data_IF_569518290742
#
_entry.id   IF_569518290742
#
_cell.length_a   1.000
_cell.length_b   1.000
_cell.length_c   1.000
_cell.angle_alpha   90.00
_cell.angle_beta   90.00
_cell.angle_gamma   90.00
#
_symmetry.space_group_name_H-M   'P 1'
#
loop_
_entity.id
_entity.type
_entity.pdbx_description
1 polymer ?
#
# COMPACT_ATOMS: atom_id res chain seq x y z
N UNK A 1 44.15 -15.75 33.91
CA UNK A 1 43.11 -15.96 33.79
C UNK A 1 43.07 -15.49 32.58
N UNK A 2 42.54 -16.88 31.86
CA UNK A 2 42.09 -16.85 30.21
C UNK A 2 41.06 -16.04 30.10
N UNK A 3 41.44 -15.02 29.23
CA UNK A 3 40.82 -14.05 28.49
C UNK A 3 39.59 -14.44 27.16
N UNK A 4 38.71 -15.28 27.73
CA UNK A 4 37.50 -15.81 26.68
C UNK A 4 37.54 -14.72 25.37
N UNK A 5 38.45 -14.97 24.46
CA UNK A 5 37.30 -14.42 23.01
C UNK A 5 36.18 -13.99 23.16
N UNK A 6 35.55 -13.06 22.28
CA UNK A 6 34.07 -13.23 22.07
C UNK A 6 33.87 -13.45 21.20
N UNK A 7 32.48 -14.48 21.37
CA UNK A 7 31.74 -15.09 20.41
C UNK A 7 31.19 -14.44 19.30
N UNK A 8 32.27 -13.67 17.99
CA UNK A 8 31.94 -13.29 17.31
C UNK A 8 30.95 -12.99 15.93
N UNK A 9 30.88 -14.64 16.31
CA UNK A 9 29.70 -15.56 15.08
C UNK A 9 27.91 -14.70 15.57
N UNK A 10 28.30 -15.43 17.15
CA UNK A 10 26.97 -14.87 17.95
C UNK A 10 26.51 -13.51 17.57
N UNK A 11 27.48 -12.88 17.58
CA UNK A 11 27.43 -11.03 18.05
C UNK A 11 27.04 -10.43 16.47
N UNK A 12 27.58 -11.25 15.48
CA UNK A 12 27.04 -11.01 14.04
C UNK A 12 25.53 -11.59 13.65
N UNK A 13 25.34 -12.63 14.02
CA UNK A 13 24.07 -13.39 13.72
C UNK A 13 22.70 -12.39 14.56
N UNK A 14 23.06 -11.74 15.36
CA UNK A 14 22.11 -11.07 16.47
C UNK A 14 22.09 -9.38 16.14
N UNK A 15 23.02 -9.17 15.78
CA UNK A 15 23.22 -7.69 14.52
C UNK A 15 22.35 -7.84 13.59
N UNK A 16 22.88 -8.65 12.46
CA UNK A 16 22.07 -9.16 11.15
C UNK A 16 20.91 -8.82 11.50
N UNK A 17 20.06 -9.88 12.52
CA UNK A 17 18.91 -10.01 13.05
C UNK A 17 17.72 -9.18 13.07
N UNK A 18 18.82 -8.01 13.46
CA UNK A 18 18.13 -6.62 14.16
C UNK A 18 17.53 -6.73 15.33
N UNK A 19 16.78 -7.72 16.42
CA UNK A 19 16.25 -7.88 17.20
C UNK A 19 16.38 -7.35 18.13
N UNK A 20 17.64 -7.37 18.60
CA UNK A 20 18.26 -6.90 19.41
C UNK A 20 18.89 -5.05 19.21
N UNK A 21 18.78 -4.26 19.98
CA UNK A 21 19.55 -3.39 20.29
C UNK A 21 21.21 -3.13 20.33
N UNK A 22 22.11 -2.79 19.16
CA UNK A 22 23.82 -3.22 19.56
C UNK A 22 23.97 -3.17 21.45
N UNK A 23 23.28 -2.19 22.01
CA UNK A 23 23.99 -2.24 23.94
C UNK A 23 23.09 -3.40 24.54
N UNK A 24 22.08 -4.09 23.49
CA UNK A 24 21.75 -5.23 24.45
C UNK A 24 22.31 -6.79 24.04
N UNK A 25 22.90 -6.42 22.82
CA UNK A 25 23.94 -7.36 22.33
C UNK A 25 25.41 -7.81 23.24
N UNK A 26 25.94 -5.85 23.61
CA UNK A 26 26.98 -6.05 23.98
C UNK A 26 26.45 -6.59 25.51
N UNK A 27 25.57 -5.96 26.39
CA UNK A 27 25.49 -6.62 27.13
C UNK A 27 25.05 -8.44 27.35
N UNK A 28 24.80 -8.91 26.68
CA UNK A 28 24.46 -10.51 26.54
C UNK A 28 25.85 -10.95 25.99
N UNK A 29 26.69 -10.42 24.80
CA UNK A 29 28.04 -11.15 24.53
C UNK A 29 28.93 -10.79 25.40
N UNK A 30 28.96 -9.70 26.66
CA UNK A 30 30.26 -9.31 27.05
C UNK A 30 31.17 -8.66 26.62
N UNK A 31 30.54 -7.69 25.41
CA UNK A 31 31.49 -6.35 24.65
C UNK A 31 31.10 -4.99 25.00
N UNK A 32 32.10 -4.43 24.24
CA UNK A 32 31.21 -3.14 24.15
C UNK A 32 30.42 -2.62 22.78
N UNK A 33 29.29 -1.86 22.88
CA UNK A 33 28.62 -1.84 21.51
C UNK A 33 29.71 -1.07 20.42
N UNK A 34 30.48 -0.23 21.05
CA UNK A 34 31.56 0.16 20.27
C UNK A 34 32.30 -0.56 19.23
N UNK A 35 32.92 -1.69 19.93
CA UNK A 35 33.71 -2.96 19.75
C UNK A 35 32.44 -3.17 18.40
N UNK A 36 31.67 -3.31 19.14
CA UNK A 36 30.28 -4.49 17.85
C UNK A 36 30.25 -3.26 16.87
N UNK A 37 29.97 -1.96 16.47
CA UNK A 37 30.16 -0.84 15.41
C UNK A 37 31.15 -0.28 14.66
N UNK A 38 32.31 -0.74 15.58
CA UNK A 38 33.48 -0.98 14.64
C UNK A 38 33.63 -2.02 13.81
N UNK A 39 33.53 -3.27 13.97
CA UNK A 39 33.41 -4.51 13.57
C UNK A 39 32.54 -4.37 12.60
N UNK A 40 30.98 -4.05 12.51
CA UNK A 40 29.89 -4.02 11.44
C UNK A 40 30.58 -3.38 10.58
N UNK A 41 31.02 -2.29 10.88
CA UNK A 41 31.46 -1.57 9.82
C UNK A 41 32.76 -1.65 8.83
N UNK A 42 33.67 -2.64 9.45
CA UNK A 42 35.12 -3.39 8.92
C UNK A 42 34.42 -5.06 8.17
N UNK A 43 33.81 -5.61 8.46
CA UNK A 43 33.07 -6.55 8.01
C UNK A 43 31.80 -6.51 7.02
N UNK A 44 31.11 -5.63 7.67
CA UNK A 44 29.77 -5.05 6.21
C UNK A 44 28.85 -5.59 7.01
N UNK A 45 28.57 -5.60 7.85
CA UNK A 45 27.29 -6.60 8.70
C UNK A 45 25.78 -5.58 8.51
N UNK A 46 25.39 -5.64 7.65
CA UNK A 46 23.94 -5.06 7.31
C UNK A 46 23.10 -5.14 8.13
N UNK A 47 22.25 -4.34 8.36
CA UNK A 47 20.92 -4.87 10.03
C UNK A 47 19.61 -4.46 9.42
N UNK A 48 18.56 -5.55 9.12
CA UNK A 48 17.74 -5.31 8.76
C UNK A 48 16.30 -4.82 9.79
N UNK A 49 16.37 -3.32 9.69
CA UNK A 49 15.84 -2.40 10.56
C UNK A 49 14.76 -2.27 9.61
N UNK A 50 14.61 -2.58 8.13
CA UNK A 50 13.03 -2.72 7.62
C UNK A 50 12.05 -3.85 7.86
N UNK A 51 12.49 -5.00 7.98
CA UNK A 51 11.53 -5.98 8.58
C UNK A 51 10.75 -5.22 10.12
N UNK A 52 11.52 -4.79 10.70
CA UNK A 52 11.05 -3.88 12.11
C UNK A 52 10.37 -2.63 11.36
N UNK A 53 10.71 -1.93 10.67
CA UNK A 53 10.18 -0.69 10.86
C UNK A 53 8.02 -0.73 10.03
N UNK A 54 8.30 -2.46 9.09
CA UNK A 54 7.07 -2.19 8.15
C UNK A 54 6.08 -3.05 9.28
N UNK A 55 6.96 -4.26 9.87
CA UNK A 55 5.96 -4.72 11.11
C UNK A 55 5.23 -4.15 12.16
N UNK A 56 6.28 -2.52 12.51
CA UNK A 56 5.57 -1.42 13.19
C UNK A 56 4.58 -0.66 12.49
N UNK A 57 4.53 -0.36 11.16
CA UNK A 57 3.80 0.04 10.75
C UNK A 57 2.39 -0.34 10.64
N UNK A 58 2.80 -1.75 10.08
CA UNK A 58 1.95 -2.70 10.10
C UNK A 58 0.52 -2.35 11.17
N UNK A 59 1.46 -3.00 12.19
CA UNK A 59 0.99 -2.79 13.67
C UNK A 59 0.14 -1.40 14.02
N UNK A 60 0.93 -0.16 13.87
CA UNK A 60 0.64 1.26 14.02
C UNK A 60 -0.96 1.23 12.88
N UNK A 61 -0.57 0.85 12.19
CA UNK A 61 -1.99 0.80 11.03
C UNK A 61 -3.52 -0.04 11.95
N UNK A 62 -3.20 -0.97 12.16
CA UNK A 62 -4.01 -2.08 12.56
C UNK A 62 -4.41 -1.32 14.48
N UNK A 63 -3.58 -1.02 15.28
CA UNK A 63 -4.06 -0.69 15.89
C UNK A 63 -4.36 1.03 16.16
N UNK A 64 -4.27 1.50 15.11
CA UNK A 64 -5.12 3.46 15.16
C UNK A 64 -6.79 2.59 14.10
N UNK A 65 -6.43 1.53 13.48
CA UNK A 65 -8.38 0.84 13.79
C UNK A 65 -8.87 0.25 14.82
N UNK A 66 -7.65 -0.23 16.16
CA UNK A 66 -8.43 -0.22 17.42
C UNK A 66 -6.81 0.19 18.49
N UNK A 67 -8.11 0.87 19.71
CA UNK A 67 -7.04 1.09 20.50
C UNK A 67 -6.71 0.35 21.49
N UNK A 68 -5.54 0.36 22.82
CA UNK A 68 -4.90 1.17 22.93
C UNK A 68 -3.59 0.83 24.02
N UNK A 69 -2.64 1.83 23.88
CA UNK A 69 -1.50 1.72 24.88
C UNK A 69 -0.52 0.54 25.28
N UNK A 70 0.74 1.17 25.65
CA UNK A 70 1.71 0.99 26.54
C UNK A 70 2.75 1.64 26.47
N UNK A 71 3.74 1.98 27.08
CA UNK A 71 4.82 2.79 27.46
C UNK A 71 5.96 3.20 26.63
N UNK A 72 6.84 3.01 28.08
CA UNK A 72 8.42 3.95 27.94
C UNK A 72 9.78 2.93 28.35
N UNK A 73 10.96 3.68 28.55
CA UNK A 73 11.28 4.61 28.76
C UNK A 73 12.86 4.80 27.98
N UNK A 74 13.47 3.18 28.06
CA UNK A 74 14.87 3.18 27.75
C UNK A 74 15.44 3.72 26.40
N UNK A 75 14.24 2.56 25.72
CA UNK A 75 14.15 2.44 24.38
C UNK A 75 14.22 3.71 22.65
N UNK A 76 13.52 5.03 23.73
CA UNK A 76 13.55 5.91 23.29
C UNK A 76 13.93 6.53 22.17
N UNK A 77 15.38 6.40 22.01
CA UNK A 77 15.92 7.05 20.87
C UNK A 77 15.85 6.44 19.39
N UNK A 78 16.20 4.99 19.91
CA UNK A 78 16.30 4.21 18.63
C UNK A 78 14.89 4.00 17.82
N UNK A 79 13.94 3.39 19.22
CA UNK A 79 12.62 3.08 19.42
C UNK A 79 11.89 4.55 18.64
N UNK A 80 12.14 5.98 19.07
CA UNK A 80 11.43 7.08 18.91
C UNK A 80 11.58 7.04 17.60
N UNK A 81 12.89 7.21 16.92
CA UNK A 81 12.95 7.49 15.14
C UNK A 81 12.60 6.01 14.67
N UNK A 82 12.33 4.57 14.98
CA UNK A 82 11.57 4.31 14.43
C UNK A 82 9.90 3.84 14.48
N UNK A 83 9.46 4.92 15.24
CA UNK A 83 8.15 5.02 15.87
C UNK A 83 7.74 6.37 14.99
N UNK A 84 8.27 7.47 15.09
CA UNK A 84 8.41 8.92 13.69
C UNK A 84 8.42 7.72 12.51
N UNK A 85 9.25 7.51 12.08
CA UNK A 85 9.29 6.93 10.83
C UNK A 85 8.03 5.90 10.30
N UNK A 86 7.56 5.03 11.39
CA UNK A 86 6.55 4.19 11.24
C UNK A 86 5.42 5.13 11.33
N UNK A 87 4.47 5.88 12.25
CA UNK A 87 4.04 6.93 12.22
C UNK A 87 3.71 8.08 10.54
N UNK A 88 4.94 8.21 10.07
CA UNK A 88 4.88 8.89 8.74
C UNK A 88 4.40 7.77 7.95
N UNK A 89 4.97 6.45 8.03
CA UNK A 89 4.52 5.45 7.14
C UNK A 89 2.79 5.20 7.04
N UNK A 90 2.89 5.48 8.69
CA UNK A 90 1.24 4.63 8.47
C UNK A 90 -0.04 6.09 8.29
N UNK A 91 0.80 7.16 8.63
CA UNK A 91 -0.21 8.08 7.91
C UNK A 91 -0.68 8.33 6.49
N UNK A 92 0.80 8.27 5.91
CA UNK A 92 0.65 7.64 3.85
C UNK A 92 -0.25 6.84 3.25
N UNK A 93 0.19 5.76 4.25
CA UNK A 93 -0.81 4.41 4.39
C UNK A 93 -2.24 5.03 4.61
N UNK A 94 -2.73 5.23 5.50
CA UNK A 94 -4.04 5.69 6.05
C UNK A 94 -4.77 6.85 4.73
N UNK A 95 -3.38 8.19 4.33
CA UNK A 95 -3.93 8.67 3.27
C UNK A 95 -4.42 7.81 1.86
N UNK A 96 -3.25 7.47 1.59
CA UNK A 96 -3.49 6.38 0.39
C UNK A 96 -4.86 5.37 0.26
N UNK A 97 -5.11 5.13 0.88
CA UNK A 97 -6.36 4.48 1.66
C UNK A 97 -7.62 5.32 1.77
N UNK A 98 -7.94 5.93 1.92
CA UNK A 98 -8.79 7.59 2.33
C UNK A 98 -8.85 7.92 0.56
N UNK A 99 -7.97 8.08 -0.35
CA UNK A 99 -7.74 9.05 -1.82
C UNK A 99 -8.45 7.89 -2.69
N UNK A 100 -7.75 6.70 -2.20
CA UNK A 100 -7.73 5.20 -3.13
C UNK A 100 -9.44 5.21 -3.23
N UNK A 101 -10.00 5.38 -1.65
CA UNK A 101 -11.52 4.83 -1.66
C UNK A 101 -12.24 5.81 -2.10
N UNK A 102 -11.75 7.32 -1.88
CA UNK A 102 -12.62 8.41 -2.75
C UNK A 102 -12.76 8.22 -4.31
N UNK A 103 -11.39 8.07 -4.63
CA UNK A 103 -11.28 8.06 -6.34
C UNK A 103 -12.30 6.57 -7.01
N UNK A 104 -12.52 5.42 -5.89
CA UNK A 104 -13.17 4.49 -6.27
C UNK A 104 -14.57 5.17 -6.21
N UNK A 105 -15.11 5.33 -5.39
CA UNK A 105 -16.31 5.98 -5.37
C UNK A 105 -17.11 7.07 -6.49
N UNK A 106 -15.97 8.02 -7.24
CA UNK A 106 -16.06 9.21 -8.03
C UNK A 106 -16.50 8.01 -8.99
N UNK A 107 -15.79 7.31 -9.50
CA UNK A 107 -15.20 6.26 -10.72
C UNK A 107 -16.45 5.84 -10.50
N UNK A 108 -17.76 4.90 -10.11
CA UNK A 108 -18.55 4.45 -9.60
C UNK A 108 -19.58 5.39 -9.81
N UNK A 109 -19.37 6.49 -9.36
CA UNK A 109 -20.59 7.83 -9.83
C UNK A 109 -20.59 7.96 -11.26
N UNK A 110 -19.57 8.02 -11.75
CA UNK A 110 -19.40 8.59 -13.37
C UNK A 110 -19.82 7.23 -13.85
N UNK A 111 -19.73 5.99 -13.52
CA UNK A 111 -20.31 4.69 -14.14
C UNK A 111 -21.93 5.03 -14.10
N UNK A 112 -22.49 5.43 -12.75
CA UNK A 112 -23.85 5.82 -12.64
C UNK A 112 -24.32 6.62 -13.99
N UNK A 113 -23.98 7.68 -13.88
CA UNK A 113 -23.96 8.66 -15.04
C UNK A 113 -23.76 8.13 -16.34
N UNK A 114 -22.97 7.17 -16.86
CA UNK A 114 -22.85 6.68 -18.08
C UNK A 114 -23.88 5.68 -18.65
N UNK A 115 -24.38 5.10 -17.60
CA UNK A 115 -25.68 4.38 -17.87
C UNK A 115 -26.77 4.96 -17.97
N UNK A 116 -27.18 5.85 -16.70
CA UNK A 116 -28.33 6.43 -17.01
C UNK A 116 -28.06 7.46 -18.14
N UNK A 117 -26.68 8.16 -19.24
CA UNK A 117 -26.75 8.47 -20.26
C UNK A 117 -26.96 7.42 -21.58
N UNK A 118 -26.68 6.25 -21.20
CA UNK A 118 -27.16 5.43 -22.08
C UNK A 118 -28.61 4.96 -22.11
N UNK A 119 -29.59 4.93 -20.97
CA UNK A 119 -31.08 5.01 -21.03
C UNK A 119 -31.73 5.80 -21.68
N UNK A 120 -31.14 6.95 -21.70
CA UNK A 120 -31.76 7.86 -22.39
C UNK A 120 -31.48 8.53 -23.44
N UNK A 121 -30.68 7.13 -24.15
CA UNK A 121 -30.67 7.77 -25.67
C UNK A 121 -32.18 7.80 -26.77
N UNK A 122 -32.58 7.31 -26.04
CA UNK A 122 -34.06 7.57 -26.81
C UNK A 122 -34.65 9.07 -26.54
N UNK A 123 -35.09 9.63 -25.41
CA UNK A 123 -35.10 10.88 -25.15
C UNK A 123 -34.44 11.70 -25.53
N UNK A 124 -32.90 11.50 -25.59
CA UNK A 124 -31.84 12.68 -26.24
C UNK A 124 -31.99 12.78 -27.64
N UNK A 125 -32.12 11.57 -28.34
CA UNK A 125 -32.19 11.93 -29.64
C UNK A 125 -33.76 12.46 -30.43
N UNK A 126 -34.92 12.29 -29.76
CA UNK A 126 -36.16 12.90 -29.32
C UNK A 126 -35.84 14.23 -29.94
N UNK A 127 -35.15 15.05 -28.47
CA UNK A 127 -34.62 15.95 -28.23
C UNK A 127 -34.50 17.03 -28.93
N UNK A 128 -32.73 16.14 -29.46
CA UNK A 128 -32.16 16.54 -30.88
C UNK A 128 -33.02 16.47 -31.92
N UNK A 129 -33.96 16.16 -31.83
CA UNK A 129 -34.99 16.04 -33.37
C UNK A 129 -35.57 17.69 -33.32
N UNK A 130 -36.35 17.41 -32.15
CA UNK A 130 -37.47 18.45 -31.79
C UNK A 130 -36.95 19.94 -32.18
N UNK A 131 -35.47 19.97 -31.28
CA UNK A 131 -34.81 20.96 -31.12
C UNK A 131 -34.23 21.58 -32.86
N UNK A 132 -34.03 20.67 -33.63
CA UNK A 132 -33.66 20.78 -35.22
C UNK A 132 -34.83 21.38 -35.78
N UNK A 133 -36.32 20.84 -35.42
CA UNK A 133 -37.21 21.58 -36.02
C UNK A 133 -37.73 22.21 -35.39
N UNK A 134 -37.37 23.33 -34.47
CA UNK A 134 -38.21 24.41 -34.11
C UNK A 134 -37.48 25.88 -34.90
N UNK A 135 -37.55 27.13 -34.74
CA UNK A 135 -37.62 28.20 -35.51
C UNK A 135 -36.75 28.84 -34.25
N UNK A 136 -35.48 29.36 -34.70
CA UNK A 136 -34.45 29.72 -33.57
C UNK A 136 -33.93 30.81 -34.21
N UNK A 137 -33.58 31.96 -33.62
CA UNK A 137 -33.55 33.40 -34.02
C UNK A 137 -31.99 33.31 -33.72
N UNK A 138 -31.06 32.42 -33.42
CA UNK A 138 -29.50 32.73 -33.01
C UNK A 138 -28.98 30.82 -33.76
N UNK A 139 -28.47 30.76 -35.02
CA UNK A 139 -28.12 29.52 -35.69
C UNK A 139 -26.73 29.16 -35.29
N UNK A 140 -26.37 30.30 -35.15
CA UNK A 140 -24.24 29.55 -34.49
C UNK A 140 -24.46 28.44 -33.37
N UNK A 141 -25.38 29.66 -32.25
CA UNK A 141 -25.51 28.75 -30.78
C UNK A 141 -26.28 27.37 -30.87
N UNK A 142 -27.37 27.67 -32.11
CA UNK A 142 -27.65 26.37 -32.40
C UNK A 142 -27.29 24.79 -33.06
N UNK A 143 -26.30 25.28 -34.01
CA UNK A 143 -25.35 24.49 -34.65
C UNK A 143 -24.39 23.94 -33.28
N UNK A 144 -23.68 24.34 -32.82
CA UNK A 144 -22.66 23.86 -31.48
C UNK A 144 -23.77 23.41 -30.62
N UNK A 145 -24.85 23.72 -30.20
CA UNK A 145 -25.43 23.06 -29.16
C UNK A 145 -25.75 21.55 -29.67
N UNK A 146 -26.48 21.65 -31.06
CA UNK A 146 -26.41 20.53 -31.65
C UNK A 146 -25.48 19.48 -32.08
N UNK A 147 -24.51 20.38 -32.12
CA UNK A 147 -22.45 19.61 -32.14
C UNK A 147 -22.50 18.63 -30.75
N UNK A 148 -22.69 19.31 -29.83
CA UNK A 148 -22.67 19.02 -28.37
C UNK A 148 -23.36 17.98 -28.21
N UNK A 149 -24.58 17.80 -28.37
CA UNK A 149 -25.81 17.00 -28.44
C UNK A 149 -25.62 15.55 -28.77
N UNK A 150 -25.43 16.08 -30.01
CA UNK A 150 -25.02 14.24 -30.81
C UNK A 150 -23.53 13.99 -30.25
N UNK A 151 -22.54 14.53 -30.10
CA UNK A 151 -21.35 14.24 -29.46
C UNK A 151 -21.96 13.23 -27.84
N UNK A 152 -22.53 13.47 -27.60
CA UNK A 152 -22.98 13.25 -26.13
C UNK A 152 -23.65 11.92 -26.07
N UNK A 153 -24.82 11.50 -26.83
CA UNK A 153 -25.13 11.06 -27.51
C UNK A 153 -24.56 9.86 -28.32
N UNK A 154 -23.49 9.74 -29.04
CA UNK A 154 -22.88 9.39 -29.76
C UNK A 154 -21.81 7.98 -28.56
N UNK A 155 -22.50 6.85 -29.84
CA UNK A 155 -21.81 5.60 -28.91
C UNK A 155 -20.30 5.26 -28.99
N UNK A 156 -19.74 5.61 -29.72
CA UNK A 156 -18.70 5.78 -29.63
C UNK A 156 -17.51 6.49 -28.99
N UNK A 157 -18.39 7.89 -28.39
CA UNK A 157 -17.93 8.46 -27.05
C UNK A 157 -18.42 8.23 -25.28
N UNK A 158 -19.46 7.14 -25.66
CA UNK A 158 -19.70 6.82 -24.33
C UNK A 158 -18.97 5.30 -24.19
N UNK A 159 -18.16 4.73 -25.21
CA UNK A 159 -17.71 3.43 -25.25
C UNK A 159 -16.50 3.92 -24.69
N UNK A 160 -15.88 4.82 -25.20
CA UNK A 160 -14.43 5.56 -24.89
C UNK A 160 -14.42 5.81 -23.81
N UNK A 161 -15.34 6.54 -23.01
CA UNK A 161 -15.52 6.47 -21.27
C UNK A 161 -15.66 5.35 -20.48
N UNK A 162 -16.04 4.62 -20.92
CA UNK A 162 -16.37 3.14 -20.48
C UNK A 162 -15.65 2.62 -20.28
N UNK A 163 -14.39 2.59 -21.31
CA UNK A 163 -12.86 2.00 -21.38
C UNK A 163 -12.25 3.07 -20.24
N UNK A 164 -11.99 4.01 -20.42
CA UNK A 164 -11.18 4.93 -19.77
C UNK A 164 -11.86 4.40 -17.89
N UNK A 165 -12.92 4.37 -17.98
CA UNK A 165 -13.59 3.83 -16.37
C UNK A 165 -12.94 2.77 -16.12
N UNK A 166 -12.91 1.61 -16.49
CA UNK A 166 -12.76 0.26 -16.38
C UNK A 166 -11.20 0.33 -16.27
N UNK A 167 -10.48 1.35 -16.82
CA UNK A 167 -8.45 0.86 -16.87
C UNK A 167 -8.37 1.91 -15.42
N UNK A 168 -9.43 2.79 -15.15
CA UNK A 168 -9.21 3.61 -13.81
C UNK A 168 -9.47 2.68 -12.83
N UNK A 169 -10.61 1.96 -12.60
CA UNK A 169 -11.16 0.87 -11.77
C UNK A 169 -10.19 -0.01 -11.73
N UNK A 170 -9.56 -0.83 -12.37
CA UNK A 170 -8.59 -1.58 -12.51
C UNK A 170 -7.18 -1.54 -12.06
N UNK A 171 -6.89 -0.14 -12.05
CA UNK A 171 -5.41 0.56 -11.56
C UNK A 171 -5.99 0.41 -9.75
N UNK A 172 -7.12 1.28 -9.63
CA UNK A 172 -7.56 1.71 -8.13
C UNK A 172 -7.76 0.07 -7.53
N UNK A 173 -8.19 -0.81 -7.96
CA UNK A 173 -8.38 -2.44 -7.37
C UNK A 173 -7.23 -2.68 -6.95
N UNK A 174 -5.81 -2.55 -8.28
CA UNK A 174 -4.49 -2.94 -7.80
C UNK A 174 -3.71 -2.26 -6.61
N UNK A 175 -4.49 -0.76 -6.59
CA UNK A 175 -3.78 0.29 -5.41
C UNK A 175 -4.45 -0.52 -3.97
N UNK A 176 -5.76 -0.71 -4.33
CA UNK A 176 -6.48 -1.48 -2.99
C UNK A 176 -5.59 -2.25 -2.44
N UNK A 177 -5.18 -3.36 -3.04
CA UNK A 177 -4.83 -4.49 -2.75
C UNK A 177 -3.23 -4.37 -2.26
N UNK A 178 -2.83 -3.46 -2.81
CA UNK A 178 -1.16 -3.06 -2.10
C UNK A 178 -1.40 -2.13 -0.86
N UNK A 179 -2.23 -1.50 -0.86
CA UNK A 179 -2.91 -0.50 0.70
C UNK A 179 -3.31 -0.92 1.79
N UNK A 180 -4.68 -2.37 1.14
CA UNK A 180 -4.72 -3.64 2.25
C UNK A 180 -3.58 -4.66 2.44
N UNK A 181 -2.53 -4.56 1.83
CA UNK A 181 -1.65 -5.77 1.86
C UNK A 181 -1.66 -7.02 1.18
N UNK A 182 -3.33 -6.90 0.62
CA UNK A 182 -3.86 -8.14 0.20
C UNK A 182 -3.52 -8.55 -1.09
N UNK A 183 -2.23 -8.07 -1.62
CA UNK A 183 -1.01 -8.50 -2.86
C UNK A 183 0.33 -9.09 -1.81
N UNK A 184 0.12 -9.15 -0.63
CA UNK A 184 1.55 -9.91 -0.02
C UNK A 184 1.32 -11.01 -0.31
N UNK A 185 1.79 -12.28 -0.93
CA UNK A 185 2.06 -13.69 -0.89
C UNK A 185 2.36 -13.31 1.03
N UNK A 186 1.77 -14.38 1.67
CA UNK A 186 2.07 -14.39 3.30
C UNK A 186 4.12 -15.03 3.40
N UNK A 187 5.01 -14.29 3.72
CA UNK A 187 5.87 -14.08 4.10
C UNK A 187 6.71 -15.43 4.50
N UNK A 188 6.45 -16.78 3.70
CA UNK A 188 6.30 -17.64 3.87
C UNK A 188 4.89 -18.61 3.22
N UNK A 189 4.95 -19.00 2.50
CA UNK A 189 4.32 -20.22 1.39
C UNK A 189 3.99 -21.19 2.86
N UNK A 190 2.30 -21.50 2.80
CA UNK A 190 2.14 -22.51 3.71
C UNK A 190 3.27 -23.86 2.80
N UNK A 191 3.37 -23.94 1.84
CA UNK A 191 4.02 -25.02 1.19
C UNK A 191 5.49 -25.42 1.57
N UNK A 192 6.13 -23.63 1.98
CA UNK A 192 7.68 -24.18 2.49
C UNK A 192 7.59 -24.55 3.94
N UNK A 193 6.62 -24.31 4.69
CA UNK A 193 6.65 -24.85 5.89
C UNK A 193 5.82 -26.04 5.93
N UNK A 194 5.21 -26.22 5.18
CA UNK A 194 4.79 -27.99 5.07
C UNK A 194 5.77 -28.87 4.32
N UNK A 195 7.00 -28.61 3.62
CA UNK A 195 8.06 -28.95 3.28
C UNK A 195 9.20 -29.36 4.27
N UNK A 196 9.20 -28.09 5.06
CA UNK A 196 10.28 -28.00 6.15
C UNK A 196 9.80 -29.50 7.16
N UNK A 197 8.13 -29.33 7.35
CA UNK A 197 7.76 -30.36 8.42
C UNK A 197 7.99 -31.77 7.43
N UNK A 198 7.69 -31.90 6.45
CA UNK A 198 7.72 -33.38 6.04
C UNK A 198 9.63 -33.72 5.49
N UNK A 199 9.95 -32.77 5.53
CA UNK A 199 11.75 -32.79 5.63
C UNK A 199 12.35 -33.16 6.81
N UNK A 200 11.55 -32.73 8.15
CA UNK A 200 11.69 -33.07 9.61
C UNK A 200 11.46 -34.26 9.84
N UNK A 201 10.30 -34.58 9.60
CA UNK A 201 9.69 -35.66 9.69
C UNK A 201 10.45 -37.18 8.89
N UNK A 202 10.63 -37.13 8.10
CA UNK A 202 11.59 -37.67 7.24
C UNK A 202 13.16 -37.90 7.40
N UNK A 203 13.45 -37.41 8.88
CA UNK A 203 14.52 -37.73 9.19
C UNK A 203 14.21 -38.19 10.32
N UNK A 204 13.19 -38.57 11.15
CA UNK A 204 13.09 -39.11 12.53
C UNK A 204 12.64 -40.55 12.00
N UNK A 205 12.48 -41.26 10.93
CA UNK A 205 12.13 -42.39 10.36
C UNK A 205 13.29 -43.15 10.00
#
# INVERSE_FOLDING_TARGET
MTTKQPDWERIEQLFRAGLLSVREIASACGVSHTAINKRSKLEGWDRDLNAKIKAKADSLVSKREVSTKVSTETLATERGIVEANAEVIADIRMAHRTDIGRSRRLANKLLDELESLTDEQGTIKSLIKQFKEGDHEDGDAMADMLALANKIGALPSRTKTMKELAETLKTLIALERQAYELDAKTGGSEADELSKLMDELSKEA
#
